data_IF_528992896727
#
_entry.id   IF_528992896727
#
_cell.length_a   1.000
_cell.length_b   1.000
_cell.length_c   1.000
_cell.angle_alpha   90.00
_cell.angle_beta   90.00
_cell.angle_gamma   90.00
#
_symmetry.space_group_name_H-M   'P 1'
#
loop_
_entity.id
_entity.type
_entity.pdbx_description
1 polymer ?
#
# COMPACT_ATOMS: atom_id res chain seq x y z
N UNK A 1 4.24 5.70 -15.60
CA UNK A 1 3.01 5.35 -15.14
C UNK A 1 2.62 5.49 -13.19
N UNK A 2 1.34 5.74 -13.09
CA UNK A 2 0.91 5.72 -11.52
C UNK A 2 -0.46 5.02 -11.80
N UNK A 3 -0.75 4.31 -11.02
CA UNK A 3 -2.02 3.38 -10.72
C UNK A 3 -2.88 3.94 -9.30
N UNK A 4 -4.13 4.18 -9.71
CA UNK A 4 -4.55 4.80 -8.17
C UNK A 4 -5.76 3.63 -8.14
N UNK A 5 -6.12 3.74 -6.80
CA UNK A 5 -7.09 2.95 -6.08
C UNK A 5 -7.61 4.08 -4.97
N UNK A 6 -9.21 3.27 -5.28
CA UNK A 6 -10.01 3.92 -3.92
C UNK A 6 -9.99 3.29 -2.90
N UNK A 7 -9.42 3.74 -1.49
CA UNK A 7 -9.62 2.80 -0.34
C UNK A 7 -11.73 2.49 0.52
N UNK A 8 -11.57 2.02 1.00
CA UNK A 8 -13.40 1.83 1.70
C UNK A 8 -13.29 2.82 2.33
N UNK A 9 -12.67 4.01 2.71
CA UNK A 9 -13.18 5.43 3.16
C UNK A 9 -13.22 6.81 2.04
N UNK A 10 -13.21 6.33 0.89
CA UNK A 10 -13.32 7.31 0.13
C UNK A 10 -11.94 8.00 -0.49
N UNK A 11 -10.61 7.27 0.06
CA UNK A 11 -9.42 7.68 -0.37
C UNK A 11 -9.04 7.54 -1.60
N UNK A 12 -8.66 8.70 -2.46
CA UNK A 12 -8.18 8.22 -3.72
C UNK A 12 -5.76 7.83 -3.23
N UNK A 13 -5.60 6.97 -3.87
CA UNK A 13 -4.08 5.95 -3.22
C UNK A 13 -3.85 5.98 -4.37
N UNK A 14 -2.29 6.64 -4.90
CA UNK A 14 -1.74 6.17 -5.96
C UNK A 14 -0.30 5.10 -6.05
N UNK A 15 0.13 4.49 -6.82
CA UNK A 15 1.69 3.79 -6.41
C UNK A 15 1.93 4.21 -8.30
N UNK A 16 3.10 4.59 -8.11
CA UNK A 16 4.00 4.95 -9.24
C UNK A 16 4.82 3.73 -9.65
N UNK A 17 5.15 3.54 -10.45
CA UNK A 17 6.38 2.48 -11.15
C UNK A 17 7.33 2.56 -10.52
N UNK A 18 8.09 3.66 -10.27
CA UNK A 18 8.86 3.89 -9.34
C UNK A 18 9.07 3.60 -7.74
N UNK A 19 8.35 3.46 -7.61
CA UNK A 19 8.00 3.39 -5.91
C UNK A 19 7.58 1.65 -6.51
N UNK A 20 7.21 0.96 -6.85
CA UNK A 20 6.95 -0.22 -7.35
C UNK A 20 8.23 -0.99 -7.12
N UNK A 21 9.29 -0.61 -8.44
CA UNK A 21 10.30 -0.93 -8.55
C UNK A 21 10.95 -1.02 -7.23
N UNK A 22 11.05 -0.06 -5.86
CA UNK A 22 11.64 -0.08 -4.90
C UNK A 22 11.00 -1.03 -3.96
N UNK A 23 9.83 -1.39 -3.89
CA UNK A 23 9.12 -2.47 -3.51
C UNK A 23 9.95 -3.50 -3.57
N UNK A 24 9.35 -3.94 -5.06
CA UNK A 24 9.85 -5.43 -5.20
C UNK A 24 11.48 -5.13 -5.19
N UNK A 25 12.26 -4.43 -5.44
CA UNK A 25 14.03 -4.65 -5.18
C UNK A 25 13.90 -4.97 -3.68
N UNK A 26 13.31 -4.34 -2.72
CA UNK A 26 13.32 -4.36 -1.13
C UNK A 26 12.33 -5.64 -1.26
N UNK A 27 11.61 -6.10 -1.72
CA UNK A 27 10.73 -7.52 -1.44
C UNK A 27 10.06 -8.20 -2.74
N UNK A 28 11.61 -9.08 -2.76
CA UNK A 28 10.91 -9.86 -4.53
C UNK A 28 9.83 -10.90 -4.19
N UNK A 29 9.43 -10.95 -3.16
CA UNK A 29 8.28 -12.12 -3.52
C UNK A 29 6.89 -11.36 -3.62
N UNK A 30 6.79 -10.23 -3.69
CA UNK A 30 6.01 -9.71 -4.19
C UNK A 30 5.95 -8.69 -5.52
N UNK A 31 6.90 -9.29 -6.54
CA UNK A 31 7.40 -9.82 -7.97
C UNK A 31 5.84 -9.68 -8.51
N UNK A 32 5.29 -9.27 -9.72
CA UNK A 32 4.32 -9.61 -10.12
C UNK A 32 2.65 -9.59 -9.26
N UNK A 33 3.05 -8.67 -7.96
CA UNK A 33 1.91 -8.83 -7.31
C UNK A 33 1.61 -7.38 -7.03
N UNK A 34 1.29 -6.67 -7.96
CA UNK A 34 0.94 -5.47 -7.74
C UNK A 34 -0.21 -4.54 -7.93
N UNK A 35 -1.22 -5.54 -8.26
CA UNK A 35 -2.59 -5.53 -8.46
C UNK A 35 -3.28 -5.88 -6.71
N UNK A 36 -2.39 -7.40 -6.66
CA UNK A 36 -2.62 -7.52 -5.17
C UNK A 36 -2.45 -6.53 -3.99
N UNK A 37 -1.38 -5.76 -3.79
CA UNK A 37 -0.89 -4.96 -3.24
C UNK A 37 -2.17 -3.69 -3.26
N UNK A 38 -2.59 -3.63 -4.71
CA UNK A 38 -3.70 -2.19 -4.82
C UNK A 38 -4.69 -2.75 -3.95
N UNK A 39 -5.23 -4.10 -4.19
CA UNK A 39 -6.39 -4.92 -3.48
C UNK A 39 -6.42 -4.65 -1.88
N UNK A 40 -5.26 -4.42 -1.13
CA UNK A 40 -5.09 -4.59 0.19
C UNK A 40 -5.07 -3.24 0.98
N UNK A 41 -5.16 -1.88 -0.22
CA UNK A 41 -5.52 -0.77 -0.22
C UNK A 41 -7.11 -0.91 -0.24
N UNK A 42 -7.60 -1.19 -1.09
CA UNK A 42 -8.53 -1.08 -1.41
C UNK A 42 -9.82 -1.58 -0.42
N UNK A 43 -9.57 -2.92 -0.03
CA UNK A 43 -10.53 -3.67 1.02
C UNK A 43 -9.66 -4.22 1.99
N UNK A 44 -8.80 -3.44 2.72
CA UNK A 44 -7.75 -4.54 3.76
C UNK A 44 -8.48 -3.56 5.04
N UNK A 45 -7.60 -4.24 6.40
CA UNK A 45 -7.70 -3.47 7.87
C UNK A 45 -6.98 -2.17 7.71
N UNK A 46 -7.48 -1.18 7.74
CA UNK A 46 -6.68 0.32 7.44
C UNK A 46 -6.40 0.48 9.23
N UNK A 47 -4.94 0.55 9.86
CA UNK A 47 -4.73 1.09 10.95
C UNK A 47 -3.81 1.98 11.10
N UNK A 48 -3.69 3.02 12.03
CA UNK A 48 -2.93 4.03 12.06
C UNK A 48 -2.40 3.91 13.38
N UNK A 49 -0.74 4.10 13.37
CA UNK A 49 0.36 3.95 14.27
C UNK A 49 0.02 5.49 15.54
N UNK A 50 -0.36 5.52 16.28
CA UNK A 50 -0.14 6.56 17.39
C UNK A 50 1.02 7.49 16.74
N UNK A 51 2.38 7.33 16.86
CA UNK A 51 3.43 7.91 17.19
C UNK A 51 3.66 8.16 14.97
N UNK A 52 2.84 7.82 14.35
CA UNK A 52 2.87 8.44 13.16
C UNK A 52 1.50 8.85 12.38
N UNK A 53 1.64 9.81 12.84
CA UNK A 53 0.47 10.76 12.46
C UNK A 53 0.11 10.55 10.77
N UNK A 54 1.26 10.38 9.69
CA UNK A 54 0.65 10.79 8.45
C UNK A 54 0.72 9.03 7.98
N UNK A 55 1.13 8.44 8.53
CA UNK A 55 1.29 6.80 7.90
C UNK A 55 -0.25 6.04 8.34
N UNK A 56 -0.53 5.37 7.30
CA UNK A 56 -1.68 4.63 7.54
C UNK A 56 -1.25 3.22 6.82
N UNK A 57 -1.17 2.08 7.64
CA UNK A 57 -0.96 0.38 7.00
C UNK A 57 -2.62 0.08 7.07
N UNK A 58 -2.20 -0.72 5.79
CA UNK A 58 -3.41 -1.66 4.95
C UNK A 58 -2.68 -3.06 5.17
N UNK A 59 -3.64 -3.88 5.84
CA UNK A 59 -3.36 -5.14 5.98
C UNK A 59 -4.54 -5.90 5.44
N UNK A 60 -3.79 -7.23 4.68
CA UNK A 60 -5.39 -8.14 3.99
C UNK A 60 -4.18 -9.26 3.84
N UNK A 61 -4.91 -10.70 4.49
CA UNK A 61 -4.88 -12.20 4.40
C UNK A 61 -4.70 -12.09 2.48
N UNK A 62 -3.33 -12.70 2.59
CA UNK A 62 -3.16 -13.20 1.02
C UNK A 62 -3.17 -15.07 1.05
N UNK A 63 -3.66 -15.73 -0.11
CA UNK A 63 -3.52 -16.94 0.06
C UNK A 63 -1.94 -17.29 -0.93
N UNK A 64 -0.69 -17.41 -0.21
CA UNK A 64 0.00 -18.13 -1.41
C UNK A 64 0.72 -19.44 -0.07
N UNK A 65 1.05 -20.05 -1.03
CA UNK A 65 2.38 -21.47 -0.45
C UNK A 65 3.40 -20.44 0.82
N UNK A 66 3.70 -19.60 0.25
CA UNK A 66 4.74 -18.69 1.64
C UNK A 66 4.15 -18.85 3.00
N UNK A 67 4.98 -18.72 4.01
CA UNK A 67 5.01 -18.85 5.57
C UNK A 67 4.52 -17.28 5.52
N UNK A 68 4.41 -16.62 4.83
CA UNK A 68 3.95 -15.29 4.87
C UNK A 68 2.57 -15.26 4.80
N UNK A 69 1.74 -14.72 5.57
CA UNK A 69 -0.27 -14.99 5.11
C UNK A 69 -0.60 -13.59 5.06
N UNK A 70 0.15 -12.23 5.13
CA UNK A 70 -0.34 -11.31 5.13
C UNK A 70 0.10 -10.68 4.46
N UNK A 71 -0.18 -9.17 3.34
CA UNK A 71 0.48 -8.34 3.14
C UNK A 71 0.27 -6.82 4.09
N UNK A 72 0.89 -6.20 4.04
CA UNK A 72 1.18 -4.42 4.67
C UNK A 72 1.17 -3.80 3.46
N UNK A 73 0.91 -3.00 3.24
CA UNK A 73 0.85 -1.97 2.46
C UNK A 73 1.10 -0.86 3.58
N UNK A 74 1.68 0.53 3.27
CA UNK A 74 1.99 1.35 4.18
C UNK A 74 1.92 2.94 3.07
N UNK A 75 0.66 3.88 3.31
CA UNK A 75 0.48 4.95 2.80
C UNK A 75 0.63 6.11 3.38
N UNK A 76 1.33 6.79 2.99
CA UNK A 76 1.65 8.14 3.50
C UNK A 76 0.28 8.95 3.00
N UNK A 77 -0.42 9.83 4.29
CA UNK A 77 -1.32 10.73 3.83
C UNK A 77 -0.92 12.09 3.78
N UNK A 78 -1.00 12.97 2.44
CA UNK A 78 -0.51 13.93 2.55
C UNK A 78 -0.79 15.31 1.99
N UNK A 79 -0.53 16.10 1.41
CA UNK A 79 -1.32 17.18 0.92
C UNK A 79 -0.62 17.72 0.04
N UNK A 80 -0.50 18.39 -0.91
CA UNK A 80 -0.10 19.20 -2.42
C UNK A 80 -1.54 20.16 -2.62
N UNK A 81 -0.98 21.45 -2.90
CA UNK A 81 -1.82 22.99 -3.39
C UNK A 81 -3.38 22.55 -2.56
N UNK A 82 -3.31 21.90 -1.68
CA UNK A 82 -4.49 22.18 -0.72
C UNK A 82 -5.66 21.03 -1.68
N UNK A 83 -4.82 19.87 -2.29
CA UNK A 83 -5.92 18.85 -2.41
C UNK A 83 -4.49 17.56 -1.88
N UNK A 84 -5.69 16.47 -1.33
CA UNK A 84 -4.73 15.20 -1.06
C UNK A 84 -3.98 14.79 -2.45
N UNK A 85 -2.66 13.95 -1.47
CA UNK A 85 -1.64 13.69 -2.32
C UNK A 85 -1.34 12.39 -1.59
N UNK A 86 -2.31 11.33 -1.59
CA UNK A 86 -1.89 9.94 -0.53
C UNK A 86 -0.92 9.45 -1.55
N UNK A 87 -0.29 8.32 -0.92
CA UNK A 87 0.45 7.42 -2.17
C UNK A 87 0.95 6.32 -0.94
N UNK A 88 1.16 5.48 -2.12
CA UNK A 88 1.94 4.15 -1.36
C UNK A 88 3.51 4.44 -0.84
N UNK A 89 3.80 4.44 0.14
CA UNK A 89 5.51 4.26 0.70
C UNK A 89 6.09 2.94 0.21
N UNK A 90 5.45 1.76 0.95
CA UNK A 90 6.07 0.52 0.85
C UNK A 90 4.86 -0.56 0.71
N UNK A 91 5.34 -1.58 0.43
CA UNK A 91 4.91 -3.17 0.81
C UNK A 91 5.51 -4.11 1.18
N UNK A 92 5.03 -4.92 1.77
CA UNK A 92 5.53 -6.06 2.44
C UNK A 92 4.89 -7.60 2.62
N UNK A 93 5.31 -8.61 2.55
CA UNK A 93 4.66 -9.48 2.94
C UNK A 93 5.10 -9.33 4.97
N UNK A 94 3.60 -9.97 5.54
CA UNK A 94 3.88 -10.45 7.05
C UNK A 94 3.74 -11.57 6.93
#
# INVERSE_FOLDING_TARGET
>A
MREEVQDRFGNIIYLTDERWRHIVKAHPQLNSKRAVVLSVIRSGKRRRDPGLSDKYFYTKPFAFPSRFKVIEAVVFFSWQNNQPNNFVITAYPK
#
